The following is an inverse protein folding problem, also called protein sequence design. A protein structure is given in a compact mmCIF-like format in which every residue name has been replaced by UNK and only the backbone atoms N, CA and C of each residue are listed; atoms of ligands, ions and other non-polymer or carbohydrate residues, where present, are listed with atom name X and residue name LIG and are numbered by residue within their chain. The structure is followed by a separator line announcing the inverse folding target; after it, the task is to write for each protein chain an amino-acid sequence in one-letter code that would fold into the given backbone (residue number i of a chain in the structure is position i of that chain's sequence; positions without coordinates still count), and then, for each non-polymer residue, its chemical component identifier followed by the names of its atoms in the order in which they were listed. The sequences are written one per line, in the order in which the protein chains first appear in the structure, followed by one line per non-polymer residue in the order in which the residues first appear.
data_IF_031367679789
#
_entry.id   IF_031367679789
#
_cell.length_a   1.000
_cell.length_b   1.000
_cell.length_c   1.000
_cell.angle_alpha   90.00
_cell.angle_beta   90.00
_cell.angle_gamma   90.00
#
_symmetry.space_group_name_H-M   'P 1'
#
loop_
_entity.id
_entity.type
_entity.pdbx_description
1 polymer ?
#
# COMPACT_ATOMS: atom_id res chain seq x y z
N UNK A 1 -9.83 29.73 21.92
CA UNK A 1 -9.29 28.09 21.12
C UNK A 1 -8.24 28.81 20.01
N UNK A 2 -8.64 29.89 19.00
CA UNK A 2 -8.13 30.57 17.79
C UNK A 2 -7.00 31.11 18.69
N UNK A 3 -6.65 31.98 19.57
CA UNK A 3 -5.68 32.08 20.05
C UNK A 3 -4.73 31.46 20.43
N UNK A 4 -5.42 30.90 21.19
CA UNK A 4 -4.04 29.74 21.82
C UNK A 4 -2.81 28.84 20.63
N UNK A 5 -3.82 28.93 19.90
CA UNK A 5 -3.37 27.79 18.48
C UNK A 5 -2.19 28.78 17.65
N UNK A 6 -2.58 30.29 17.50
CA UNK A 6 -1.35 31.59 16.55
C UNK A 6 -0.70 31.83 18.04
N UNK A 7 -0.83 31.27 18.91
CA UNK A 7 -0.01 31.98 19.44
C UNK A 7 1.30 30.56 20.01
N UNK A 8 1.23 29.35 20.07
CA UNK A 8 1.67 28.15 20.37
C UNK A 8 2.24 27.35 19.43
N UNK A 9 1.49 27.52 18.30
CA UNK A 9 1.76 26.78 16.92
C UNK A 9 1.36 27.89 15.73
N UNK A 10 2.30 29.05 15.52
CA UNK A 10 1.76 30.02 14.55
C UNK A 10 2.23 29.10 12.91
N UNK A 11 2.77 28.21 12.74
CA UNK A 11 3.15 28.32 11.22
C UNK A 11 1.95 27.07 10.69
N UNK A 12 1.45 26.58 11.85
CA UNK A 12 0.30 25.82 11.98
C UNK A 12 -1.13 25.88 11.55
N UNK A 13 -1.21 27.49 12.01
CA UNK A 13 -2.05 28.41 12.08
C UNK A 13 -2.62 28.77 10.63
N UNK A 14 -1.05 29.20 9.98
CA UNK A 14 -1.08 30.22 8.80
C UNK A 14 -1.48 29.19 7.71
N UNK A 15 -1.43 27.61 7.52
CA UNK A 15 -1.44 27.27 6.72
C UNK A 15 -2.89 26.88 6.23
N UNK A 16 -3.89 26.96 7.19
CA UNK A 16 -4.81 26.39 7.15
C UNK A 16 -5.09 25.70 6.91
N UNK A 17 -6.83 25.07 6.59
CA UNK A 17 -7.53 24.32 6.10
C UNK A 17 -7.25 23.64 4.72
N UNK A 18 -7.74 24.71 3.77
CA UNK A 18 -7.64 24.74 2.07
C UNK A 18 -6.10 25.42 1.63
N UNK A 19 -6.11 25.04 0.22
CA UNK A 19 -5.34 25.57 -0.73
C UNK A 19 -3.79 24.09 -0.69
N UNK A 20 -3.40 24.69 -1.51
CA UNK A 20 -2.16 23.63 -2.15
C UNK A 20 -1.37 23.59 -0.69
N UNK A 21 -1.31 23.94 0.34
CA UNK A 21 -0.62 23.57 1.25
C UNK A 21 -1.35 23.29 2.75
N UNK A 22 -3.10 23.67 2.75
CA UNK A 22 -3.41 23.23 3.74
C UNK A 22 -3.68 22.06 4.20
N UNK A 23 -3.95 21.66 5.53
CA UNK A 23 -3.84 20.54 6.24
C UNK A 23 -5.46 19.47 5.89
N UNK A 24 -6.13 20.25 5.36
CA UNK A 24 -7.16 19.01 4.69
C UNK A 24 -6.89 18.81 3.38
N UNK A 25 -6.50 19.67 2.54
CA UNK A 25 -5.76 19.29 1.49
C UNK A 25 -4.70 17.92 1.47
N UNK A 26 -3.54 18.43 2.20
CA UNK A 26 -2.90 17.29 2.49
C UNK A 26 -3.33 15.90 2.96
N UNK A 27 -3.98 15.81 3.95
CA UNK A 27 -4.70 14.66 4.43
C UNK A 27 -5.59 13.69 2.97
N UNK A 28 -6.42 14.35 2.11
CA UNK A 28 -7.20 14.36 1.04
C UNK A 28 -6.44 13.64 0.22
N UNK A 29 -5.15 14.20 -0.27
CA UNK A 29 -4.09 13.92 -0.93
C UNK A 29 -3.41 12.77 -0.35
N UNK A 30 -3.03 12.58 0.55
CA UNK A 30 -2.28 11.35 1.42
C UNK A 30 -3.47 9.81 0.79
N UNK A 31 -4.43 10.13 1.48
CA UNK A 31 -5.95 9.22 0.98
C UNK A 31 -6.40 8.82 -0.35
N UNK A 32 -6.26 9.94 -0.95
CA UNK A 32 -6.38 9.79 -2.59
C UNK A 32 -5.03 9.03 -3.01
N UNK A 33 -3.91 9.08 -2.52
CA UNK A 33 -2.78 8.17 -3.71
C UNK A 33 -2.32 7.14 -2.80
N UNK A 34 -2.41 7.02 -1.75
CA UNK A 34 -3.01 5.51 -0.43
C UNK A 34 -3.95 4.41 -0.96
N UNK A 35 -5.22 5.18 -1.14
CA UNK A 35 -6.21 3.91 -2.38
C UNK A 35 -6.36 3.98 -3.25
N UNK A 36 -6.00 5.22 -4.13
CA UNK A 36 -5.98 4.55 -5.44
C UNK A 36 -5.04 3.57 -5.88
N UNK A 37 -3.49 4.02 -4.87
CA UNK A 37 -2.51 3.03 -5.79
C UNK A 37 -2.70 1.78 -5.38
N UNK A 38 -3.39 1.53 -3.92
CA UNK A 38 -3.62 0.05 -3.76
C UNK A 38 -4.87 -0.22 -3.98
N UNK A 39 -5.77 0.01 -4.88
CA UNK A 39 -6.81 -0.57 -5.52
C UNK A 39 -6.03 -1.14 -7.11
N UNK A 40 -5.26 -0.31 -7.28
CA UNK A 40 -4.33 -0.87 -8.93
C UNK A 40 -3.40 -1.76 -8.17
N UNK A 41 -2.51 -1.59 -7.91
CA UNK A 41 -1.30 -2.21 -7.44
C UNK A 41 -1.71 -3.21 -6.38
N UNK A 42 -2.61 -3.52 -5.32
CA UNK A 42 -2.99 -4.08 -4.48
C UNK A 42 -4.49 -5.58 -5.50
N UNK A 43 -4.50 -5.01 -6.35
CA UNK A 43 -5.29 -6.12 -7.39
C UNK A 43 -4.49 -7.15 -7.78
N UNK A 44 -3.29 -6.38 -8.72
CA UNK A 44 -2.75 -6.52 -9.52
C UNK A 44 -1.68 -7.69 -8.32
N UNK A 45 -1.11 -7.41 -7.56
CA UNK A 45 -0.53 -8.08 -6.62
C UNK A 45 -1.26 -9.39 -5.74
N UNK A 46 -2.19 -8.93 -5.85
CA UNK A 46 -3.28 -10.33 -5.52
C UNK A 46 -3.41 -11.27 -6.13
N UNK A 47 -3.79 -10.85 -7.36
CA UNK A 47 -4.08 -12.12 -8.42
C UNK A 47 -2.40 -12.33 -8.82
N UNK A 48 -1.05 -11.22 -8.84
CA UNK A 48 0.26 -12.29 -9.03
C UNK A 48 0.70 -13.01 -7.87
N UNK A 49 0.58 -12.87 -6.64
CA UNK A 49 0.71 -13.62 -5.65
C UNK A 49 -0.11 -14.87 -5.32
N UNK A 50 -1.85 -15.23 -5.90
CA UNK A 50 -2.01 -16.23 -5.95
C UNK A 50 -1.49 -16.86 -7.13
N UNK A 51 -1.48 -16.59 -8.20
CA UNK A 51 -0.53 -17.04 -9.29
C UNK A 51 1.12 -17.81 -8.96
N UNK A 52 1.94 -17.15 -7.82
CA UNK A 52 3.10 -17.34 -7.51
C UNK A 52 2.87 -18.69 -6.55
N UNK A 53 1.80 -18.73 -5.81
CA UNK A 53 1.44 -20.18 -5.25
C UNK A 53 0.97 -21.37 -6.08
N UNK A 54 0.00 -21.06 -7.15
CA UNK A 54 -0.49 -21.91 -7.84
C UNK A 54 0.38 -22.52 -8.43
N UNK A 55 1.45 -21.69 -9.20
CA UNK A 55 2.21 -22.21 -10.25
C UNK A 55 3.86 -22.41 -9.13
N UNK A 56 3.61 -22.83 -8.32
CA UNK A 56 4.94 -23.15 -7.21
C UNK A 56 5.55 -24.58 -7.29
N UNK A 57 6.46 -24.80 -6.87
CA UNK A 57 6.90 -26.62 -7.09
C UNK A 57 5.66 -26.99 -6.22
N UNK A 58 5.14 -28.27 -6.31
CA UNK A 58 4.56 -29.17 -5.88
C UNK A 58 2.49 -28.17 -5.73
N UNK A 59 2.47 -26.49 -6.37
CA UNK A 59 1.38 -25.91 -6.82
C UNK A 59 0.53 -26.78 -7.35
N UNK A 60 -1.03 -26.52 -7.32
CA UNK A 60 -2.09 -26.97 -7.95
C UNK A 60 -1.89 -26.83 -10.03
N UNK A 61 -1.43 -25.85 -10.50
CA UNK A 61 -0.82 -25.42 -11.70
C UNK A 61 1.02 -25.60 -11.88
N UNK A 62 1.45 -26.26 -11.13
CA UNK A 62 3.07 -26.20 -11.08
C UNK A 62 3.22 -25.79 -12.35
N UNK A 63 4.24 -24.34 -12.76
CA UNK A 63 4.39 -24.09 -13.67
C UNK A 63 6.21 -23.08 -13.54
N UNK A 64 7.62 -24.04 -13.29
CA UNK A 64 8.52 -23.00 -13.30
C UNK A 64 8.77 -21.97 -14.10
N UNK A 65 8.37 -21.88 -15.13
CA UNK A 65 8.36 -20.95 -16.10
C UNK A 65 7.48 -19.53 -15.92
N UNK A 66 6.06 -19.95 -15.38
CA UNK A 66 5.50 -18.28 -14.89
C UNK A 66 6.03 -18.23 -13.82
N UNK A 67 5.83 -19.21 -12.68
CA UNK A 67 6.78 -19.15 -11.36
C UNK A 67 7.77 -18.19 -11.41
N UNK A 68 8.89 -18.50 -12.20
CA UNK A 68 10.42 -18.03 -11.77
C UNK A 68 10.07 -16.26 -12.60
N UNK A 69 9.27 -16.48 -13.54
CA UNK A 69 9.13 -15.30 -14.44
C UNK A 69 8.52 -13.98 -13.35
N UNK A 70 7.31 -14.04 -12.27
CA UNK A 70 6.83 -13.16 -11.21
C UNK A 70 7.35 -13.16 -10.11
N UNK A 71 8.17 -14.37 -10.00
CA UNK A 71 8.60 -14.22 -9.00
C UNK A 71 10.22 -13.43 -8.78
N UNK A 72 10.84 -13.04 -9.96
CA UNK A 72 11.66 -12.32 -10.51
C UNK A 72 11.20 -10.85 -10.92
N UNK A 73 10.19 -10.75 -11.36
CA UNK A 73 9.49 -9.64 -11.68
C UNK A 73 9.53 -8.68 -9.98
N UNK A 74 8.68 -9.79 -9.26
CA UNK A 74 8.27 -9.04 -7.68
C UNK A 74 9.38 -9.07 -6.79
N UNK A 75 10.53 -9.19 -7.33
CA UNK A 75 11.66 -9.45 -6.63
C UNK A 75 12.76 -8.20 -6.52
N UNK A 76 12.41 -7.94 -8.21
CA UNK A 76 13.21 -6.74 -8.62
C UNK A 76 12.41 -5.31 -8.06
N UNK A 77 11.14 -5.33 -8.12
CA UNK A 77 10.98 -3.95 -7.59
C UNK A 77 10.50 -3.68 -6.14
N UNK A 78 10.82 -5.04 -5.68
CA UNK A 78 10.77 -4.97 -4.17
C UNK A 78 12.26 -4.58 -3.65
N UNK A 79 13.41 -4.68 -4.32
CA UNK A 79 14.77 -4.89 -4.30
C UNK A 79 15.29 -2.97 -4.42
N UNK A 80 14.38 -2.54 -5.06
CA UNK A 80 14.57 -1.15 -5.69
C UNK A 80 14.44 -0.06 -4.18
N UNK A 81 14.89 0.52 -3.39
CA UNK A 81 14.31 1.49 -2.27
C UNK A 81 13.36 2.44 -3.10
N UNK A 82 12.11 2.49 -2.59
CA UNK A 82 11.15 3.30 -2.60
C UNK A 82 11.21 5.03 -4.02
N UNK A 83 12.22 5.69 -3.75
CA UNK A 83 12.63 6.82 -3.45
C UNK A 83 13.38 6.93 -5.20
N UNK A 84 13.91 6.14 -5.47
CA UNK A 84 14.63 4.97 -6.87
C UNK A 84 13.85 4.83 -7.69
N UNK A 85 12.94 4.32 -7.02
CA UNK A 85 11.51 3.43 -7.88
C UNK A 85 10.82 4.77 -8.65
N UNK A 86 10.77 5.42 -7.52
CA UNK A 86 9.72 7.17 -7.85
C UNK A 86 10.36 7.82 -9.32
N UNK A 87 11.75 7.92 -8.96
CA UNK A 87 12.71 8.54 -10.11
C UNK A 87 12.69 8.04 -11.33
N UNK A 88 12.68 6.48 -11.12
CA UNK A 88 13.09 5.47 -12.19
C UNK A 88 11.99 5.12 -13.27
N UNK A 89 10.59 5.28 -12.76
CA UNK A 89 9.61 5.40 -12.83
C UNK A 89 8.72 6.94 -13.55
N UNK A 90 9.52 8.06 -13.47
CA UNK A 90 8.98 9.22 -13.80
C UNK A 90 8.67 9.32 -14.89
N UNK A 91 9.54 9.39 -16.20
CA UNK A 91 9.07 9.38 -17.67
C UNK A 91 7.97 8.45 -17.94
N UNK A 92 7.65 7.04 -17.39
CA UNK A 92 6.52 6.14 -17.40
C UNK A 92 5.25 6.72 -16.42
N UNK A 93 5.63 7.64 -15.63
CA UNK A 93 4.03 8.23 -15.09
C UNK A 93 3.71 9.45 -15.76
N UNK A 94 4.97 10.27 -16.15
CA UNK A 94 4.40 11.04 -17.36
C UNK A 94 3.62 10.54 -18.30
N UNK A 95 4.29 9.29 -19.27
CA UNK A 95 3.59 8.78 -20.39
C UNK A 95 2.43 8.19 -20.26
N UNK A 96 2.18 8.23 -19.02
CA UNK A 96 0.40 7.16 -18.34
C UNK A 96 -0.38 9.06 -18.40
N UNK A 97 0.08 9.78 -17.18
CA UNK A 97 -0.54 10.63 -16.83
C UNK A 97 -0.18 11.91 -17.14
N UNK A 98 0.66 12.43 -18.16
CA UNK A 98 1.04 13.46 -18.97
C UNK A 98 1.95 14.46 -18.15
N UNK A 99 1.85 14.00 -16.72
CA UNK A 99 3.04 14.52 -16.09
C UNK A 99 3.87 13.59 -14.89
N UNK A 100 4.82 14.05 -14.91
CA UNK A 100 5.95 13.87 -13.78
C UNK A 100 6.10 13.95 -12.29
N UNK A 101 5.64 15.23 -12.10
CA UNK A 101 5.05 15.92 -10.65
C UNK A 101 3.32 15.63 -10.08
N UNK A 102 3.50 15.68 -8.80
CA UNK A 102 2.20 15.86 -8.17
C UNK A 102 2.01 14.16 -7.91
N UNK A 103 -0.03 14.40 -7.17
CA UNK A 103 -0.29 13.48 -6.76
C UNK A 103 -0.70 12.25 -7.51
N UNK A 104 -1.24 12.85 -8.96
CA UNK A 104 -1.04 11.63 -10.35
C UNK A 104 -0.45 10.55 -10.07
N UNK A 105 0.63 11.67 -10.85
CA UNK A 105 2.05 11.32 -11.52
C UNK A 105 2.72 10.13 -10.39
N UNK A 106 2.26 10.52 -8.83
CA UNK A 106 3.08 9.45 -7.69
C UNK A 106 1.86 8.19 -7.61
N UNK A 107 0.90 7.88 -8.44
CA UNK A 107 0.07 7.20 -8.18
C UNK A 107 1.13 5.61 -9.10
N UNK A 108 1.47 6.06 -9.78
CA UNK A 108 2.51 5.08 -10.97
C UNK A 108 3.10 4.10 -10.19
N UNK A 109 4.05 4.87 -9.99
CA UNK A 109 5.44 4.11 -8.95
C UNK A 109 4.87 3.60 -7.50
N UNK A 110 3.66 4.46 -6.94
CA UNK A 110 3.42 3.91 -5.80
C UNK A 110 2.10 2.32 -5.69
N UNK A 111 1.85 2.64 -6.81
CA UNK A 111 1.11 0.75 -7.56
C UNK A 111 2.15 -0.39 -7.79
N UNK A 112 3.71 0.16 -8.53
CA UNK A 112 4.13 -0.54 -8.68
C UNK A 112 5.07 -1.07 -7.44
N UNK A 113 5.18 -0.50 -6.39
CA UNK A 113 5.35 -0.63 -4.91
C UNK A 113 4.75 -1.50 -4.64
N UNK A 114 3.38 -1.06 -3.98
CA UNK A 114 2.42 -2.26 -3.70
C UNK A 114 2.19 -3.64 -4.93
N UNK A 115 2.21 -3.38 -5.35
CA UNK A 115 2.22 -4.73 -6.43
C UNK A 115 2.75 -5.75 -6.04
N UNK A 116 3.84 -5.24 -5.78
CA UNK A 116 5.57 -6.02 -5.84
C UNK A 116 5.45 -6.58 -4.70
N UNK A 117 5.16 -5.81 -3.20
CA UNK A 117 5.03 -5.85 -2.09
C UNK A 117 4.00 -7.03 -1.72
N UNK A 118 2.81 -6.59 -2.04
CA UNK A 118 1.46 -7.17 -1.45
C UNK A 118 1.71 -9.06 -2.53
N UNK A 119 1.87 -8.34 -3.30
CA UNK A 119 2.22 -10.11 -4.25
C UNK A 119 3.36 -10.85 -3.15
N UNK A 120 4.32 -10.89 -2.78
CA UNK A 120 4.67 -11.39 -2.10
C UNK A 120 4.32 -11.48 -0.61
N UNK A 121 3.43 -11.06 0.10
CA UNK A 121 2.49 -11.04 1.04
C UNK A 121 2.01 -12.16 0.88
N UNK A 122 1.01 -11.71 -0.42
CA UNK A 122 -0.42 -13.02 -0.72
C UNK A 122 0.31 -14.19 -0.71
N UNK A 123 1.33 -14.42 -1.54
CA UNK A 123 1.99 -15.72 -1.86
C UNK A 123 2.79 -16.35 -0.26
N UNK A 124 3.14 -15.90 0.22
CA UNK A 124 3.58 -15.97 1.57
C UNK A 124 2.08 -16.75 2.40
N UNK A 125 1.41 -16.10 2.77
CA UNK A 125 0.04 -16.43 3.36
C UNK A 125 -0.48 -17.79 3.08
N UNK A 126 -0.41 -17.12 1.31
CA UNK A 126 -1.31 -18.50 1.01
C UNK A 126 -0.82 -20.03 0.47
N UNK A 127 0.83 -19.79 0.73
CA UNK A 127 1.48 -20.89 0.78
C UNK A 127 1.45 -21.67 2.30
N UNK A 128 0.97 -20.85 3.02
CA UNK A 128 1.00 -21.58 4.64
C UNK A 128 -0.23 -22.12 5.03
N UNK A 129 -1.34 -22.13 3.98
CA UNK A 129 -2.12 -23.07 4.51
C UNK A 129 -2.28 -24.24 4.44
N UNK A 130 -3.16 -25.49 4.91
CA UNK A 130 -3.00 -26.77 5.03
C UNK A 130 -3.18 -27.07 3.59
N UNK A 131 -2.05 -27.84 3.27
CA UNK A 131 -2.23 -28.80 2.18
C UNK A 131 -3.42 -29.99 1.84
N UNK A 132 -3.51 -30.20 3.26
CA UNK A 132 -4.99 -31.07 3.55
C UNK A 132 -6.35 -30.43 2.72
N UNK A 133 -6.83 -29.38 3.30
CA UNK A 133 -7.59 -28.54 2.38
C UNK A 133 -7.66 -28.93 0.91
N UNK A 134 -6.83 -28.44 0.46
CA UNK A 134 -6.39 -28.04 -1.28
C UNK A 134 -6.67 -29.66 -1.73
N UNK A 135 -5.44 -30.40 -1.41
CA UNK A 135 -5.78 -32.13 -2.02
C UNK A 135 -7.45 -32.38 -1.38
N UNK A 136 -8.12 -31.90 -0.89
CA UNK A 136 -9.57 -33.02 -0.35
C UNK A 136 -10.62 -32.17 -1.56
N UNK A 137 -10.28 -30.71 -1.93
CA UNK A 137 -10.82 -30.19 -2.70
C UNK A 137 -10.54 -30.77 -4.48
N UNK A 138 -9.00 -31.27 -4.44
CA UNK A 138 -8.83 -31.84 -5.74
C UNK A 138 -9.44 -33.12 -5.32
N UNK A 139 -9.62 -33.85 -4.75
CA UNK A 139 -9.94 -35.42 -4.39
C UNK A 139 -11.40 -35.72 -5.13
N UNK A 140 -12.37 -34.18 -4.07
CA UNK A 140 -13.53 -33.78 -5.11
C UNK A 140 -14.10 -33.43 -6.19
N UNK A 141 -13.08 -33.21 -7.18
CA UNK A 141 -13.33 -32.24 -8.19
C UNK A 141 -13.48 -31.39 -8.47
N UNK A 142 -12.75 -30.59 -7.68
CA UNK A 142 -13.26 -28.73 -8.09
C UNK A 142 -12.27 -28.74 -9.13
N UNK A 143 -12.92 -27.36 -9.88
CA UNK A 143 -12.78 -27.04 -10.87
C UNK A 143 -11.47 -25.50 -10.26
N UNK A 144 -10.41 -25.00 -11.64
CA UNK A 144 -9.90 -23.84 -11.06
C UNK A 144 -10.54 -22.98 -9.66
N UNK A 145 -11.63 -22.72 -10.63
CA UNK A 145 -11.84 -21.55 -9.81
C UNK A 145 -12.98 -21.85 -8.36
N UNK A 146 -12.96 -22.80 -8.23
CA UNK A 146 -13.42 -23.47 -6.77
C UNK A 146 -11.71 -23.76 -6.00
N UNK A 147 -10.63 -23.96 -6.77
CA UNK A 147 -9.35 -23.87 -5.81
C UNK A 147 -9.25 -22.43 -5.36
N UNK A 148 -8.98 -21.55 -6.37
CA UNK A 148 -8.91 -20.22 -6.27
C UNK A 148 -9.98 -19.82 -5.01
N UNK A 149 -11.23 -20.01 -5.32
CA UNK A 149 -12.60 -19.78 -3.72
C UNK A 149 -11.99 -20.32 -2.51
N UNK A 150 -11.33 -21.49 -2.27
CA UNK A 150 -10.78 -22.56 -1.21
C UNK A 150 -9.33 -21.43 -1.01
N UNK A 151 -8.21 -21.35 -1.53
CA UNK A 151 -7.07 -20.12 -1.14
C UNK A 151 -7.67 -19.10 -0.80
N UNK A 152 -8.59 -18.79 -1.34
CA UNK A 152 -9.42 -16.83 -0.99
C UNK A 152 -9.99 -17.24 0.42
N UNK A 153 -10.81 -18.00 0.21
CA UNK A 153 -11.73 -18.02 1.78
C UNK A 153 -11.52 -18.39 3.11
N UNK A 154 -10.38 -19.53 3.22
CA UNK A 154 -9.10 -20.08 3.92
C UNK A 154 -8.36 -19.24 4.49
N UNK A 155 -7.64 -18.52 3.27
CA UNK A 155 -7.13 -17.16 3.60
C UNK A 155 -7.32 -15.84 4.02
N UNK A 156 -8.37 -15.91 3.99
CA UNK A 156 -9.18 -14.87 4.09
C UNK A 156 -8.73 -13.84 5.65
N UNK A 157 -8.40 -14.12 6.31
CA UNK A 157 -8.07 -13.55 7.70
C UNK A 157 -6.85 -12.71 7.44
N UNK A 158 -5.92 -13.86 6.92
CA UNK A 158 -4.22 -13.75 6.72
C UNK A 158 -4.21 -12.30 5.65
N UNK A 159 -4.62 -12.59 4.66
CA UNK A 159 -5.05 -11.74 3.54
C UNK A 159 -5.12 -9.76 3.79
N UNK A 160 -6.31 -9.98 5.24
CA UNK A 160 -6.92 -9.09 6.01
C UNK A 160 -5.39 -8.57 6.22
N UNK A 161 -4.88 -9.03 7.05
CA UNK A 161 -3.69 -8.74 8.11
C UNK A 161 -2.55 -8.13 6.83
N UNK A 162 -2.27 -9.05 6.10
CA UNK A 162 -1.37 -8.61 5.34
C UNK A 162 -1.49 -7.36 4.32
N UNK A 163 -3.29 -6.87 3.89
CA UNK A 163 -3.70 -5.49 3.75
C UNK A 163 -3.21 -4.97 4.12
N UNK A 164 -3.35 -4.97 5.19
CA UNK A 164 -3.36 -3.83 6.68
C UNK A 164 -1.91 -3.36 6.81
N UNK A 165 -0.86 -4.52 6.94
CA UNK A 165 0.39 -4.12 6.20
C UNK A 165 0.57 -3.51 5.27
N UNK A 166 0.55 -3.84 4.00
CA UNK A 166 0.85 -2.97 2.94
C UNK A 166 0.15 -1.42 3.19
N UNK A 167 -1.12 -1.44 3.51
CA UNK A 167 -1.57 -0.23 3.75
C UNK A 167 -1.02 0.76 4.30
N UNK A 168 -0.77 -0.07 6.05
CA UNK A 168 0.23 1.33 6.56
C UNK A 168 1.99 1.26 5.88
N UNK A 169 2.35 0.21 5.13
CA UNK A 169 3.95 0.49 4.26
C UNK A 169 3.76 1.32 3.48
N UNK A 170 1.98 1.72 2.36
CA UNK A 170 1.85 2.68 1.43
C UNK A 170 1.31 4.42 2.10
N UNK A 171 0.87 4.27 3.07
CA UNK A 171 1.16 5.77 4.31
C UNK A 171 2.58 6.02 3.82
N UNK A 172 3.25 5.76 4.28
CA UNK A 172 5.27 5.72 4.52
C UNK A 172 5.15 6.71 3.39
N UNK A 173 4.94 5.30 2.39
CA UNK A 173 5.62 5.63 1.10
C UNK A 173 5.15 6.88 0.21
N UNK A 174 3.49 6.99 0.61
CA UNK A 174 3.10 8.53 -0.01
C UNK A 174 4.20 9.98 0.65
N UNK A 175 4.04 9.41 1.86
CA UNK A 175 4.84 10.20 2.58
C UNK A 175 6.46 11.05 1.93
N UNK A 176 7.08 9.67 1.51
CA UNK A 176 8.24 9.73 0.88
C UNK A 176 7.86 10.64 -0.69
N UNK A 177 7.07 10.08 -1.31
CA UNK A 177 6.66 10.95 -2.67
C UNK A 177 6.49 12.26 -2.38
N UNK A 178 5.59 12.60 -1.44
CA UNK A 178 5.22 14.20 -1.07
C UNK A 178 6.50 14.51 -0.78
N UNK A 179 7.56 14.05 -0.25
CA UNK A 179 8.92 14.93 -0.09
C UNK A 179 9.41 15.11 -1.18
N UNK A 180 9.07 14.94 -2.84
CA UNK A 180 10.07 14.77 -3.40
C UNK A 180 8.84 15.52 -4.63
N UNK A 181 7.54 16.05 -3.93
CA UNK A 181 6.47 16.91 -5.09
C UNK A 181 5.45 16.47 -5.26
N UNK A 182 5.07 15.09 -4.77
CA UNK A 182 3.95 14.66 -4.74
C UNK A 182 2.44 15.25 -4.38
N UNK A 183 3.40 15.83 -3.17
CA UNK A 183 1.83 16.92 -2.34
C UNK A 183 1.65 15.79 -0.96
N UNK A 184 0.17 15.82 -0.55
CA UNK A 184 -0.01 14.89 0.58
C UNK A 184 0.75 15.63 2.16
N UNK A 185 0.62 14.82 3.01
CA UNK A 185 1.35 15.27 4.56
C UNK A 185 2.91 15.22 4.56
N UNK A 186 3.15 14.37 3.53
CA UNK A 186 4.64 14.45 3.39
C UNK A 186 5.28 15.45 3.16
N UNK A 187 4.42 16.19 2.04
CA UNK A 187 5.00 17.58 1.46
C UNK A 187 5.23 18.23 2.35
N UNK A 188 4.06 18.60 3.42
CA UNK A 188 3.88 19.21 4.59
C UNK A 188 4.53 19.04 5.23
N UNK A 189 5.35 17.99 5.99
CA UNK A 189 6.02 17.26 7.03
C UNK A 189 7.80 18.13 6.42
N UNK A 190 8.03 17.50 5.18
CA UNK A 190 9.37 17.80 4.97
C UNK A 190 9.16 19.60 4.18
N UNK A 191 8.57 19.86 3.01
CA UNK A 191 8.77 20.77 2.38
C UNK A 191 8.21 22.08 2.78
N UNK A 192 7.32 22.05 4.19
CA UNK A 192 6.99 23.28 4.58
C UNK A 192 7.45 23.15 6.75
N UNK A 193 7.46 22.25 6.56
CA UNK A 193 7.94 22.16 7.74
C UNK A 193 9.16 21.74 8.37
N UNK A 194 10.34 20.56 7.74
CA UNK A 194 11.54 20.32 8.10
C UNK A 194 12.50 21.73 7.06
N UNK A 195 12.26 21.74 6.05
CA UNK A 195 13.05 22.34 5.31
C UNK A 195 12.87 23.97 5.33
N UNK A 196 12.06 24.42 6.30
CA UNK A 196 11.81 26.06 6.14
C UNK A 196 11.87 26.08 8.45
N UNK A 197 12.43 25.16 8.68
CA UNK A 197 12.67 25.27 10.66
C UNK A 197 11.38 25.34 10.84
N UNK A 198 9.70 24.70 10.31
CA UNK A 198 8.61 25.43 10.99
C UNK A 198 8.54 23.62 11.85
N UNK A 199 9.01 23.37 13.01
CA UNK A 199 8.98 22.51 13.80
C UNK A 199 7.82 21.81 14.23
N UNK A 200 6.73 22.43 14.53
CA UNK A 200 5.48 22.70 14.93
C UNK A 200 4.27 22.32 13.97
N UNK A 201 5.02 22.68 12.54
CA UNK A 201 4.23 21.87 11.02
C UNK A 201 4.64 20.45 11.00
N UNK A 202 6.24 20.41 11.49
CA UNK A 202 6.72 18.81 10.88
C UNK A 202 6.21 17.60 12.16
N UNK A 203 5.62 18.49 13.20
CA UNK A 203 5.06 17.47 14.56
C UNK A 203 3.85 16.91 14.43
N UNK A 204 3.01 18.59 13.77
CA UNK A 204 1.72 17.84 13.74
C UNK A 204 1.35 17.07 12.50
N UNK A 205 2.25 17.29 11.44
CA UNK A 205 2.19 16.51 10.41
C UNK A 205 2.23 14.81 10.70
N UNK A 206 3.45 14.48 11.41
CA UNK A 206 3.88 13.42 11.75
C UNK A 206 2.90 12.68 12.95
N UNK A 207 1.94 13.66 13.58
CA UNK A 207 1.06 13.30 14.67
C UNK A 207 -0.14 12.54 13.54
N UNK A 208 -0.29 13.28 12.52
CA UNK A 208 -1.43 13.38 11.66
C UNK A 208 -1.54 11.72 11.00
N UNK A 209 -0.05 11.41 10.46
CA UNK A 209 0.31 10.31 9.56
C UNK A 209 0.08 8.98 10.78
N UNK A 210 0.47 9.42 12.04
CA UNK A 210 0.25 8.48 13.18
C UNK A 210 -1.24 7.90 12.74
N UNK A 211 -2.14 9.51 13.51
CA UNK A 211 -3.59 8.96 13.69
C UNK A 211 -3.89 8.40 12.42
N UNK A 212 -3.39 8.47 11.01
CA UNK A 212 -4.62 7.83 9.97
C UNK A 212 -3.63 6.05 10.04
N UNK A 213 -2.15 5.87 10.29
CA UNK A 213 -1.82 4.46 10.43
C UNK A 213 -2.37 3.67 11.90
N UNK A 214 -2.96 4.38 12.30
CA UNK A 214 -3.71 3.74 13.89
C UNK A 214 -5.28 3.31 13.39
N UNK A 215 -5.50 4.56 12.35
CA UNK A 215 -6.95 3.72 11.90
C UNK A 215 -7.31 3.15 11.13
N UNK A 216 -5.99 2.58 10.21
CA UNK A 216 -5.83 1.69 9.00
C UNK A 216 -5.39 0.15 9.74
N UNK A 217 -4.74 0.36 11.30
CA UNK A 217 -4.37 -0.52 11.81
C UNK A 217 -5.46 -1.06 12.87
N UNK A 218 -6.47 -0.23 13.36
CA UNK A 218 -7.71 -0.50 14.49
C UNK A 218 -8.64 -0.80 13.31
N UNK A 219 -8.96 -0.70 11.78
CA UNK A 219 -9.92 -1.16 11.33
C UNK A 219 -9.29 -2.72 10.50
N UNK A 220 -7.97 -2.73 10.29
CA UNK A 220 -7.68 -3.95 10.12
C UNK A 220 -7.69 -5.13 10.93
N UNK A 221 -7.33 -4.85 12.33
CA UNK A 221 -7.75 -5.82 13.89
C UNK A 221 -9.02 -6.45 13.92
N UNK A 222 -9.82 -5.07 13.70
CA UNK A 222 -11.26 -5.02 13.83
C UNK A 222 -11.84 -6.45 12.91
N UNK A 223 -11.28 -6.56 11.43
CA UNK A 223 -11.95 -7.12 10.36
C UNK A 223 -11.22 -8.38 10.87
N UNK A 224 -9.92 -8.62 10.76
CA UNK A 224 -9.26 -10.13 10.89
C UNK A 224 -10.11 -10.71 12.20
N UNK A 225 -10.04 -9.95 13.44
CA UNK A 225 -10.95 -10.76 14.74
C UNK A 225 -12.61 -11.02 14.27
N UNK A 226 -13.40 -10.59 13.33
CA UNK A 226 -14.76 -10.64 13.27
C UNK A 226 -14.85 -12.20 12.03
N UNK A 227 -13.61 -11.77 11.47
CA UNK A 227 -13.36 -13.02 10.55
C UNK A 227 -12.90 -14.62 11.17
N UNK A 228 -12.06 -14.34 11.74
CA UNK A 228 -10.75 -15.44 12.38
C UNK A 228 -12.12 -15.99 13.36
N UNK A 229 -13.53 -15.72 13.81
CA UNK A 229 -14.41 -16.20 14.84
C UNK A 229 -15.34 -17.19 13.97
N UNK A 230 -14.99 -17.10 12.59
CA UNK A 230 -16.46 -17.77 11.89
C UNK A 230 -15.64 -19.19 11.21
N UNK A 231 -14.38 -19.37 11.31
CA UNK A 231 -13.96 -20.37 11.08
C UNK A 231 -13.88 -21.60 12.09
#
# INVERSE_FOLDING_TARGET
MESLIQTYLPNVYKMGWAGQAGWGTAIYLTLYMTVLSFIIGGFLGLVAGLFLVLTAPGGVLENKVVFWILDKITSIFRAVPFIILLAVLSPFSHLIVGTSIGPNAAIVPLSFAVFAFFARQVQVVLAELDGGVIEAAQASGATFWDIVGVYLSEGLPDLIRVTTVTLISLVGETAMAGAVGAGGIGNVAIAYGFNRYNHDVTILATIIIILIIFAIQFLGDFLTKKLSHKS
#
